data_IF_606133960155
#
_entry.id   IF_606133960155
#
_cell.length_a   1.000
_cell.length_b   1.000
_cell.length_c   1.000
_cell.angle_alpha   90.00
_cell.angle_beta   90.00
_cell.angle_gamma   90.00
#
_symmetry.space_group_name_H-M   'P 1'
#
loop_
_entity.id
_entity.type
_entity.pdbx_description
1 polymer ?
#
# COMPACT_ATOMS: atom_id res chain seq x y z
N UNK A 1 15.84 66.39 -17.75
CA UNK A 1 16.20 67.25 -17.14
C UNK A 1 16.85 67.10 -15.70
N UNK A 2 18.32 66.64 -14.93
CA UNK A 2 19.48 66.51 -15.64
C UNK A 2 20.48 64.64 -15.23
N UNK A 3 21.06 64.66 -15.81
CA UNK A 3 21.81 64.08 -17.04
C UNK A 3 23.03 64.31 -15.85
N UNK A 4 23.33 63.02 -15.68
CA UNK A 4 25.28 63.21 -15.29
C UNK A 4 25.48 61.36 -15.92
N UNK A 5 25.91 60.63 -16.71
CA UNK A 5 27.57 60.89 -17.41
C UNK A 5 28.39 60.80 -16.44
N UNK A 6 28.51 59.12 -16.16
CA UNK A 6 30.10 58.50 -15.97
C UNK A 6 30.21 57.78 -17.14
N UNK A 7 30.70 57.61 -18.48
CA UNK A 7 31.60 56.65 -19.42
C UNK A 7 33.31 56.26 -18.16
N UNK A 8 32.54 55.03 -18.33
CA UNK A 8 34.10 54.41 -17.72
C UNK A 8 34.25 52.98 -18.51
N UNK A 9 34.70 53.01 -19.60
CA UNK A 9 35.28 52.08 -20.94
C UNK A 9 36.46 51.08 -20.07
N UNK A 10 35.79 49.88 -19.81
CA UNK A 10 36.41 48.75 -19.66
C UNK A 10 36.35 48.09 -20.83
N UNK A 11 37.84 47.99 -20.96
CA UNK A 11 38.72 47.21 -21.86
C UNK A 11 38.37 45.81 -21.67
N UNK A 12 38.01 45.31 -22.86
CA UNK A 12 37.71 43.52 -22.74
C UNK A 12 39.13 43.42 -22.89
N UNK A 13 39.69 42.40 -22.00
CA UNK A 13 41.55 41.32 -22.52
C UNK A 13 41.00 40.76 -23.73
N UNK A 14 42.03 40.60 -24.71
CA UNK A 14 41.83 39.85 -26.26
C UNK A 14 42.14 38.53 -25.81
N UNK A 15 41.09 38.07 -26.82
CA UNK A 15 40.83 36.65 -27.57
C UNK A 15 42.13 36.18 -27.49
N UNK A 16 43.20 35.08 -27.55
CA UNK A 16 43.76 34.16 -28.02
C UNK A 16 43.45 33.01 -28.75
N UNK A 17 42.75 33.36 -30.41
CA UNK A 17 42.00 32.15 -31.17
C UNK A 17 43.48 31.68 -31.50
N UNK A 18 43.15 30.34 -31.87
CA UNK A 18 43.85 29.71 -32.66
C UNK A 18 44.99 28.76 -32.26
N UNK A 19 44.80 27.72 -32.81
CA UNK A 19 45.99 26.36 -33.83
C UNK A 19 46.53 26.08 -32.84
N UNK A 20 46.26 24.00 -32.44
CA UNK A 20 46.90 23.18 -32.36
C UNK A 20 46.17 22.25 -32.63
N UNK A 21 45.98 21.39 -34.29
CA UNK A 21 45.96 20.29 -34.85
C UNK A 21 47.24 19.80 -33.91
N UNK A 22 47.15 18.09 -33.33
CA UNK A 22 48.08 17.71 -33.53
C UNK A 22 47.87 15.75 -33.35
N UNK A 23 47.42 15.64 -33.35
CA UNK A 23 47.71 13.64 -33.63
C UNK A 23 47.18 13.25 -32.24
N UNK A 24 46.12 12.78 -31.95
CA UNK A 24 45.58 11.30 -31.37
C UNK A 24 46.43 10.15 -31.54
N UNK A 25 47.13 9.49 -30.28
CA UNK A 25 47.65 8.17 -30.49
C UNK A 25 46.32 7.14 -30.32
N UNK A 26 46.67 6.50 -31.28
CA UNK A 26 45.68 5.49 -30.87
C UNK A 26 46.21 4.08 -29.55
N UNK A 27 45.07 3.76 -29.18
CA UNK A 27 45.89 2.76 -28.23
C UNK A 27 45.26 1.42 -28.34
N UNK A 28 45.81 0.26 -28.25
CA UNK A 28 45.71 -1.18 -28.69
C UNK A 28 44.13 -1.79 -28.49
N UNK A 29 43.99 -2.58 -28.92
CA UNK A 29 42.92 -3.76 -28.79
C UNK A 29 43.94 -4.45 -28.11
N UNK A 30 43.31 -5.25 -26.61
CA UNK A 30 43.29 -6.93 -26.31
C UNK A 30 42.43 -7.02 -25.72
N UNK A 31 41.75 -8.53 -26.92
CA UNK A 31 41.54 -9.27 -26.43
C UNK A 31 41.83 -10.31 -25.38
N UNK A 32 40.71 -10.66 -24.40
CA UNK A 32 40.91 -12.17 -24.18
C UNK A 32 40.42 -12.48 -22.77
N UNK A 33 39.37 -13.08 -22.67
CA UNK A 33 38.47 -13.24 -21.41
C UNK A 33 39.63 -14.47 -20.37
N UNK A 34 39.02 -14.60 -18.87
CA UNK A 34 37.98 -15.55 -18.37
C UNK A 34 36.86 -15.34 -17.72
N UNK A 35 35.47 -15.48 -18.07
CA UNK A 35 34.98 -16.77 -17.43
C UNK A 35 34.93 -16.63 -15.69
N UNK A 36 34.44 -16.30 -14.71
CA UNK A 36 33.10 -17.09 -14.91
C UNK A 36 32.15 -16.15 -13.61
N UNK A 37 30.47 -16.35 -13.73
CA UNK A 37 29.66 -16.38 -13.40
C UNK A 37 29.11 -15.18 -12.43
N UNK A 38 28.04 -15.06 -12.37
CA UNK A 38 26.58 -14.85 -11.71
C UNK A 38 26.18 -12.96 -12.30
N UNK A 39 25.47 -13.11 -12.89
CA UNK A 39 24.40 -11.85 -13.41
C UNK A 39 23.19 -12.66 -13.39
N UNK A 40 22.34 -12.37 -12.26
CA UNK A 40 20.70 -12.31 -12.50
C UNK A 40 20.15 -11.61 -13.43
N UNK A 41 19.75 -11.67 -14.91
CA UNK A 41 19.24 -10.98 -15.55
C UNK A 41 17.43 -10.62 -15.25
N UNK A 42 16.95 -10.26 -14.15
CA UNK A 42 15.29 -9.56 -14.63
C UNK A 42 15.21 -8.62 -15.70
N UNK A 43 14.87 -9.49 -17.21
CA UNK A 43 14.10 -8.81 -18.17
C UNK A 43 12.48 -7.85 -18.03
N UNK A 44 12.71 -7.39 -18.06
CA UNK A 44 11.04 -6.21 -17.63
C UNK A 44 11.03 -5.60 -19.32
N UNK A 45 10.88 -6.52 -20.39
CA UNK A 45 10.35 -6.03 -21.24
C UNK A 45 8.86 -5.80 -21.14
N UNK A 46 8.49 -4.21 -20.97
CA UNK A 46 7.33 -4.01 -21.23
C UNK A 46 6.86 -3.95 -22.60
N UNK A 47 6.00 -4.96 -23.38
CA UNK A 47 6.15 -4.93 -24.32
C UNK A 47 4.21 -4.25 -24.67
N UNK A 48 3.78 -3.19 -25.77
CA UNK A 48 3.57 -2.18 -25.85
C UNK A 48 2.01 -3.04 -26.24
N UNK A 49 1.14 -3.38 -25.28
CA UNK A 49 -0.21 -3.94 -25.74
C UNK A 49 -1.19 -2.66 -26.62
N UNK A 50 -0.90 -2.63 -27.90
CA UNK A 50 -1.73 -1.52 -28.43
C UNK A 50 -2.93 -2.55 -29.53
N UNK A 51 -3.70 -2.79 -28.74
CA UNK A 51 -5.46 -3.75 -29.28
C UNK A 51 -6.04 -2.61 -29.15
N UNK A 52 -6.91 -1.72 -29.72
CA UNK A 52 -7.41 -2.23 -31.33
C UNK A 52 -8.97 -3.07 -31.21
N UNK A 53 -9.81 -2.23 -31.02
CA UNK A 53 -11.65 -2.10 -30.38
C UNK A 53 -11.47 -2.46 -32.18
N UNK A 54 -11.80 -3.60 -32.57
CA UNK A 54 -12.89 -3.73 -33.60
C UNK A 54 -13.94 -4.57 -33.61
N UNK A 55 -15.20 -4.30 -33.64
CA UNK A 55 -16.39 -4.90 -33.84
C UNK A 55 -16.71 -5.88 -34.48
N UNK A 56 -17.63 -6.55 -33.79
CA UNK A 56 -18.29 -7.88 -34.37
C UNK A 56 -18.01 -9.19 -33.83
N UNK A 57 -19.04 -9.42 -33.16
CA UNK A 57 -19.72 -10.83 -32.66
C UNK A 57 -20.53 -10.76 -32.16
N UNK A 58 -22.02 -10.82 -32.94
CA UNK A 58 -23.19 -11.46 -32.49
C UNK A 58 -23.27 -12.79 -31.73
N UNK A 59 -23.34 -12.99 -30.96
CA UNK A 59 -23.37 -14.63 -30.13
C UNK A 59 -24.12 -13.96 -28.75
N UNK A 60 -25.37 -14.67 -29.01
CA UNK A 60 -26.50 -14.52 -28.10
C UNK A 60 -26.43 -16.13 -27.92
N UNK A 61 -25.49 -16.02 -27.01
CA UNK A 61 -25.81 -17.25 -26.30
C UNK A 61 -26.81 -17.27 -24.39
N UNK A 62 -27.65 -17.58 -25.11
CA UNK A 62 -29.00 -17.94 -24.58
C UNK A 62 -28.39 -19.23 -23.51
N UNK A 63 -28.82 -19.21 -22.46
CA UNK A 63 -28.59 -19.79 -21.22
C UNK A 63 -29.87 -20.70 -20.52
N UNK A 64 -29.89 -22.06 -21.01
CA UNK A 64 -30.90 -22.74 -20.86
C UNK A 64 -31.87 -22.83 -19.36
N UNK A 65 -32.38 -21.61 -19.20
CA UNK A 65 -33.41 -21.59 -17.85
C UNK A 65 -34.42 -22.89 -17.86
N UNK A 66 -33.82 -24.14 -17.19
CA UNK A 66 -34.76 -24.98 -16.99
C UNK A 66 -34.94 -25.03 -15.53
N UNK A 67 -35.85 -23.71 -15.18
CA UNK A 67 -36.26 -24.45 -13.87
C UNK A 67 -37.35 -24.62 -14.24
N UNK A 68 -37.96 -26.75 -13.41
CA UNK A 68 -38.71 -27.02 -13.65
C UNK A 68 -40.02 -26.08 -13.07
N UNK A 69 -41.22 -26.05 -14.26
CA UNK A 69 -42.93 -25.44 -13.05
C UNK A 69 -42.55 -26.41 -12.16
N UNK A 70 -42.46 -25.53 -11.33
CA UNK A 70 -43.12 -25.75 -9.72
C UNK A 70 -44.77 -25.99 -9.82
N UNK A 71 -45.20 -26.84 -10.27
CA UNK A 71 -46.48 -27.38 -10.39
C UNK A 71 -47.03 -26.99 -9.13
N UNK A 72 -46.85 -26.14 -7.98
CA UNK A 72 -47.61 -25.60 -6.54
C UNK A 72 -49.44 -25.86 -7.83
N UNK A 73 -49.15 -26.99 -6.81
CA UNK A 73 -50.78 -27.19 -6.70
C UNK A 73 -51.54 -26.18 -5.78
N UNK A 74 -52.36 -25.37 -6.03
CA UNK A 74 -52.49 -23.98 -5.40
C UNK A 74 -53.77 -25.19 -4.62
N UNK A 75 -53.32 -25.16 -3.33
CA UNK A 75 -54.46 -25.81 -2.53
C UNK A 75 -55.59 -24.27 -2.54
N UNK A 76 -56.92 -24.82 -3.40
CA UNK A 76 -58.11 -24.68 -3.56
C UNK A 76 -58.39 -24.41 -2.14
N UNK A 77 -58.17 -24.60 -1.05
CA UNK A 77 -58.50 -24.30 0.17
C UNK A 77 -58.21 -22.73 0.42
N UNK A 78 -59.60 -21.85 1.16
CA UNK A 78 -59.74 -20.49 1.00
C UNK A 78 -58.37 -20.15 1.96
N UNK A 79 -58.22 -19.18 2.09
CA UNK A 79 -57.11 -18.97 2.98
C UNK A 79 -57.74 -18.44 4.43
N UNK A 80 -57.55 -19.21 5.56
CA UNK A 80 -58.33 -18.37 6.85
C UNK A 80 -57.38 -17.68 7.42
N UNK A 81 -57.94 -16.68 8.44
CA UNK A 81 -58.21 -16.09 8.97
C UNK A 81 -56.53 -16.44 10.39
N UNK A 82 -55.28 -16.31 10.41
CA UNK A 82 -54.88 -16.80 11.67
C UNK A 82 -55.69 -16.73 12.85
N UNK A 83 -56.14 -15.81 13.21
CA UNK A 83 -56.71 -14.75 14.19
C UNK A 83 -57.93 -15.93 14.65
N UNK A 84 -58.52 -15.97 13.57
CA UNK A 84 -59.76 -16.70 14.62
C UNK A 84 -60.30 -17.84 13.08
N UNK A 85 -59.14 -18.68 12.40
CA UNK A 85 -59.21 -19.83 11.69
C UNK A 85 -61.03 -19.67 10.87
N UNK A 86 -61.20 -18.55 10.54
CA UNK A 86 -62.33 -18.45 9.74
C UNK A 86 -62.01 -18.00 8.22
N UNK A 87 -62.90 -18.32 7.26
CA UNK A 87 -62.31 -17.89 5.72
C UNK A 87 -62.19 -16.48 5.53
N UNK A 88 -61.18 -15.84 4.98
CA UNK A 88 -60.75 -14.75 4.30
C UNK A 88 -61.98 -14.46 3.35
N UNK A 89 -62.82 -13.69 3.72
CA UNK A 89 -63.71 -13.22 2.72
C UNK A 89 -63.65 -11.87 2.56
N UNK A 90 -63.37 -10.99 3.35
CA UNK A 90 -63.23 -9.56 2.89
C UNK A 90 -62.10 -9.05 3.17
N UNK A 91 -61.49 -7.44 2.36
CA UNK A 91 -60.46 -6.95 1.54
C UNK A 91 -60.52 -5.65 2.87
N UNK A 92 -59.40 -5.12 3.97
CA UNK A 92 -59.58 -4.30 4.01
C UNK A 92 -59.03 -2.78 3.29
N UNK A 93 -59.60 -1.86 3.05
CA UNK A 93 -58.83 -1.21 1.64
C UNK A 93 -57.66 -0.37 2.55
N UNK A 94 -57.83 0.05 4.05
CA UNK A 94 -56.99 1.18 4.29
C UNK A 94 -56.03 0.46 4.55
N UNK A 95 -55.71 -1.50 5.06
CA UNK A 95 -54.64 -1.28 5.83
C UNK A 95 -53.89 -2.68 4.51
N UNK A 96 -54.71 -2.34 3.21
CA UNK A 96 -54.08 -3.50 2.14
C UNK A 96 -53.92 -4.89 2.37
N UNK A 97 -55.32 -5.63 3.36
CA UNK A 97 -55.00 -6.65 3.95
C UNK A 97 -56.52 -7.25 4.19
N UNK A 98 -56.15 -8.96 3.50
CA UNK A 98 -57.58 -9.69 3.84
C UNK A 98 -58.07 -10.27 5.23
N UNK A 99 -59.11 -9.89 5.55
CA UNK A 99 -60.07 -9.90 7.12
C UNK A 99 -61.07 -11.30 6.81
N UNK A 100 -61.10 -12.05 7.88
CA UNK A 100 -62.72 -12.46 8.06
C UNK A 100 -63.60 -11.61 9.03
N UNK A 101 -64.80 -12.12 8.47
CA UNK A 101 -66.13 -11.45 9.27
C UNK A 101 -65.96 -10.80 10.51
N UNK A 102 -65.33 -11.84 11.34
CA UNK A 102 -65.30 -11.61 12.97
C UNK A 102 -63.86 -10.17 13.05
N UNK A 103 -62.74 -10.06 11.91
CA UNK A 103 -61.68 -9.42 12.26
C UNK A 103 -62.57 -7.74 11.81
N UNK A 104 -63.52 -7.87 11.24
CA UNK A 104 -63.87 -6.70 10.63
C UNK A 104 -65.06 -5.92 12.10
N UNK A 105 -66.03 -7.14 12.32
CA UNK A 105 -66.66 -7.03 13.83
C UNK A 105 -65.89 -6.54 14.76
N UNK A 106 -65.09 -7.14 15.61
CA UNK A 106 -63.87 -6.64 16.50
C UNK A 106 -63.04 -4.87 15.97
N UNK A 107 -62.84 -4.62 14.78
CA UNK A 107 -62.52 -3.13 14.05
C UNK A 107 -63.87 -2.23 14.80
N UNK A 108 -64.07 -1.67 15.29
CA UNK A 108 -64.84 -0.18 15.63
C UNK A 108 -64.71 0.69 15.05
N UNK A 109 -65.29 0.62 13.58
CA UNK A 109 -65.30 1.91 12.69
C UNK A 109 -64.64 2.39 12.11
N UNK A 110 -65.18 2.94 11.16
CA UNK A 110 -63.92 3.94 9.98
C UNK A 110 -62.85 3.04 8.95
N UNK A 111 -63.27 1.85 8.65
CA UNK A 111 -62.57 1.05 8.13
C UNK A 111 -63.21 1.02 6.18
N UNK A 112 -62.66 1.20 5.11
CA UNK A 112 -63.35 0.92 4.09
C UNK A 112 -63.05 -0.76 4.05
N UNK A 113 -64.54 -1.51 3.39
CA UNK A 113 -64.31 -2.82 2.93
C UNK A 113 -64.88 -3.74 1.74
N UNK A 114 -64.29 -4.34 0.93
CA UNK A 114 -64.56 -5.23 -0.15
C UNK A 114 -64.58 -6.01 -0.01
N UNK A 115 -65.66 -7.32 -0.85
CA UNK A 115 -65.67 -8.55 -0.56
C UNK A 115 -65.00 -8.92 -2.14
N UNK A 116 -63.86 -9.81 -0.89
CA UNK A 116 -62.86 -10.64 -1.99
C UNK A 116 -63.64 -11.24 -3.10
N UNK A 117 -64.45 -12.28 -3.36
CA UNK A 117 -64.86 -13.00 -4.23
C UNK A 117 -65.40 -11.70 -5.23
N UNK A 118 -65.77 -10.80 -5.54
CA UNK A 118 -65.99 -9.68 -6.49
C UNK A 118 -65.05 -9.31 -7.27
N UNK A 119 -65.13 -10.13 -8.81
CA UNK A 119 -64.02 -10.22 -9.59
C UNK A 119 -63.50 -8.55 -10.17
N UNK A 120 -65.06 -7.33 -9.81
CA UNK A 120 -64.22 -6.27 -9.80
C UNK A 120 -63.35 -5.78 -8.74
N UNK A 121 -63.38 -5.57 -7.54
CA UNK A 121 -62.55 -5.67 -7.05
C UNK A 121 -61.51 -6.41 -6.75
N UNK A 122 -61.45 -7.65 -7.20
CA UNK A 122 -60.24 -8.51 -7.22
C UNK A 122 -59.18 -7.67 -7.91
N UNK A 123 -59.60 -7.17 -9.62
CA UNK A 123 -59.15 -6.59 -10.72
C UNK A 123 -58.99 -5.46 -9.69
N UNK A 124 -58.97 -3.84 -9.04
CA UNK A 124 -58.99 -3.22 -8.83
C UNK A 124 -57.96 -3.40 -7.40
N UNK A 125 -57.81 -4.45 -6.52
CA UNK A 125 -56.89 -4.77 -6.05
C UNK A 125 -55.62 -5.47 -6.38
N UNK A 126 -55.60 -5.91 -7.16
CA UNK A 126 -54.54 -6.11 -8.35
C UNK A 126 -53.86 -4.87 -8.56
N UNK A 127 -54.59 -4.14 -9.54
CA UNK A 127 -53.78 -3.06 -9.90
C UNK A 127 -53.51 -2.08 -8.63
N UNK A 128 -54.06 -1.81 -7.32
CA UNK A 128 -53.90 -1.11 -6.45
C UNK A 128 -52.64 -1.45 -5.79
N UNK A 129 -52.24 -2.71 -5.48
CA UNK A 129 -50.44 -3.64 -5.19
C UNK A 129 -49.67 -3.58 -6.31
N UNK A 130 -49.76 -3.47 -7.02
CA UNK A 130 -49.00 -3.30 -8.22
C UNK A 130 -48.32 -1.92 -8.48
N UNK A 131 -49.49 -0.92 -8.37
CA UNK A 131 -49.15 0.84 -8.71
C UNK A 131 -48.35 0.93 -7.10
N UNK A 132 -48.46 0.17 -6.08
CA UNK A 132 -47.74 0.48 -5.13
C UNK A 132 -46.18 -0.53 -5.12
N UNK A 133 -46.63 -1.53 -5.05
CA UNK A 133 -45.17 -2.11 -5.72
C UNK A 133 -44.28 -1.55 -6.97
N UNK A 134 -44.63 -0.82 -7.93
CA UNK A 134 -44.43 -0.12 -9.15
C UNK A 134 -43.37 1.08 -8.87
N UNK A 135 -44.01 2.06 -7.22
CA UNK A 135 -43.88 2.69 -6.75
C UNK A 135 -42.93 2.58 -6.23
N UNK A 136 -42.71 1.73 -4.86
CA UNK A 136 -41.80 0.85 -4.40
C UNK A 136 -40.59 1.11 -4.88
N UNK A 137 -41.04 0.00 -6.08
CA UNK A 137 -39.37 -0.22 -6.80
C UNK A 137 -39.26 0.95 -7.57
N UNK A 138 -39.91 2.09 -8.19
CA UNK A 138 -39.02 2.64 -8.73
C UNK A 138 -38.38 4.03 -7.98
N UNK A 139 -38.82 4.07 -6.35
CA UNK A 139 -38.30 5.02 -5.59
C UNK A 139 -37.11 3.81 -5.40
N UNK A 140 -36.98 2.75 -4.91
CA UNK A 140 -35.45 1.60 -4.27
C UNK A 140 -34.45 2.13 -5.73
N UNK A 141 -35.12 2.11 -7.32
CA UNK A 141 -34.26 2.15 -8.43
C UNK A 141 -33.60 3.50 -8.20
N UNK A 142 -34.76 4.54 -7.46
CA UNK A 142 -33.60 5.59 -7.90
C UNK A 142 -32.82 6.38 -6.69
N UNK A 143 -32.98 5.19 -4.90
CA UNK A 143 -31.99 5.68 -4.50
C UNK A 143 -30.92 4.53 -4.54
N UNK A 144 -31.33 3.45 -5.48
CA UNK A 144 -29.90 3.00 -5.29
C UNK A 144 -28.60 3.51 -6.71
N UNK A 145 -29.62 4.20 -7.63
CA UNK A 145 -28.60 4.59 -9.07
C UNK A 145 -27.91 6.17 -8.31
N UNK A 146 -28.65 6.57 -7.21
CA UNK A 146 -28.00 7.85 -6.47
C UNK A 146 -26.99 7.62 -5.97
N UNK A 147 -26.83 6.25 -5.32
CA UNK A 147 -25.83 5.49 -4.53
C UNK A 147 -24.65 5.26 -5.37
N UNK A 148 -25.48 4.38 -6.19
CA UNK A 148 -24.12 4.26 -7.14
C UNK A 148 -23.73 5.34 -7.73
N UNK A 149 -23.99 6.36 -8.04
CA UNK A 149 -23.31 8.11 -9.30
C UNK A 149 -22.66 8.35 -7.98
N UNK A 150 -23.17 8.25 -7.04
CA UNK A 150 -22.68 9.45 -5.42
C UNK A 150 -21.34 8.76 -5.42
N UNK A 151 -21.36 6.93 -5.10
CA UNK A 151 -19.95 6.57 -5.15
C UNK A 151 -19.00 6.37 -6.13
N UNK A 152 -19.79 6.36 -7.30
CA UNK A 152 -18.99 6.49 -8.43
C UNK A 152 -18.34 7.89 -8.84
N UNK A 153 -18.88 9.09 -8.46
CA UNK A 153 -18.16 10.28 -8.47
C UNK A 153 -16.90 10.24 -7.28
N UNK A 154 -17.61 9.71 -5.96
CA UNK A 154 -16.42 9.90 -5.09
C UNK A 154 -15.12 8.60 -5.61
N UNK A 155 -15.48 7.74 -6.02
CA UNK A 155 -14.29 6.94 -6.58
C UNK A 155 -13.17 7.76 -7.60
N UNK A 156 -14.04 8.05 -8.33
CA UNK A 156 -13.84 8.99 -9.55
C UNK A 156 -12.50 9.96 -8.83
N UNK A 157 -12.83 10.86 -8.22
CA UNK A 157 -12.44 11.96 -7.67
C UNK A 157 -11.43 11.40 -6.68
N UNK A 158 -11.14 10.11 -6.04
CA UNK A 158 -10.43 9.66 -5.08
C UNK A 158 -9.17 9.20 -5.97
N UNK A 159 -9.50 8.40 -7.63
CA UNK A 159 -8.75 8.28 -8.40
C UNK A 159 -7.93 9.40 -8.73
N UNK A 160 -8.61 10.93 -9.42
CA UNK A 160 -7.45 11.73 -9.81
C UNK A 160 -6.76 12.65 -8.66
N UNK A 161 -7.06 12.27 -7.30
CA UNK A 161 -6.13 12.73 -6.58
C UNK A 161 -5.13 11.53 -6.43
N UNK A 162 -5.44 10.56 -6.37
CA UNK A 162 -4.26 9.57 -6.37
C UNK A 162 -3.00 9.56 -7.74
N UNK A 163 -3.55 9.71 -8.65
CA UNK A 163 -2.71 10.34 -9.90
C UNK A 163 -2.18 11.33 -9.69
N UNK A 164 -2.59 12.34 -9.48
CA UNK A 164 -1.92 13.79 -9.23
C UNK A 164 -0.85 13.48 -8.07
N UNK A 165 -1.44 12.69 -6.87
CA UNK A 165 0.25 12.62 -6.13
C UNK A 165 0.91 11.93 -7.06
N UNK A 166 0.47 10.74 -7.72
CA UNK A 166 1.65 9.90 -8.29
C UNK A 166 2.75 10.94 -9.28
N UNK A 167 2.09 11.91 -9.86
CA UNK A 167 2.69 12.69 -10.64
C UNK A 167 3.57 13.91 -9.76
N UNK A 168 3.29 13.68 -9.02
CA UNK A 168 3.74 14.87 -7.82
C UNK A 168 5.08 13.85 -7.57
N UNK A 169 5.06 12.75 -7.31
CA UNK A 169 6.03 11.94 -7.03
C UNK A 169 7.00 11.47 -8.00
N UNK A 170 6.62 11.44 -8.92
CA UNK A 170 7.45 11.95 -10.76
C UNK A 170 8.05 12.61 -10.49
N UNK A 171 7.57 14.27 -10.14
CA UNK A 171 8.33 14.97 -10.62
C UNK A 171 9.84 15.34 -9.43
N UNK A 172 9.19 14.85 -8.16
CA UNK A 172 10.26 14.78 -7.23
C UNK A 172 11.32 13.98 -7.19
N UNK A 173 10.76 13.09 -7.78
CA UNK A 173 12.04 11.76 -8.10
C UNK A 173 12.70 12.41 -8.81
N UNK A 174 12.41 13.16 -10.47
CA UNK A 174 12.91 13.50 -11.33
C UNK A 174 14.00 14.19 -10.71
N UNK A 175 13.47 15.12 -9.55
CA UNK A 175 14.47 16.57 -8.95
C UNK A 175 15.74 16.29 -8.25
N UNK A 176 15.25 15.29 -7.58
CA UNK A 176 16.51 14.45 -6.77
C UNK A 176 17.73 13.79 -7.17
N UNK A 177 16.70 12.99 -8.58
CA UNK A 177 17.92 12.47 -9.96
C UNK A 177 18.76 13.81 -10.70
N UNK A 178 17.97 14.70 -10.67
CA UNK A 178 18.84 16.07 -11.39
C UNK A 178 19.96 16.37 -10.31
N UNK A 179 19.54 16.68 -9.45
CA UNK A 179 20.27 17.01 -7.79
C UNK A 179 21.25 16.33 -7.48
N UNK A 180 21.00 14.98 -8.09
CA UNK A 180 22.82 14.14 -7.25
C UNK A 180 23.75 13.87 -9.03
N UNK A 181 23.06 14.31 -10.19
CA UNK A 181 23.72 14.23 -11.15
C UNK A 181 24.83 15.41 -11.04
N UNK A 182 23.86 16.68 -10.95
CA UNK A 182 24.47 18.11 -10.05
C UNK A 182 25.84 17.98 -9.43
N UNK A 183 25.14 17.32 -7.95
CA UNK A 183 26.39 16.80 -7.07
C UNK A 183 27.70 16.22 -8.16
N UNK A 184 27.46 15.33 -8.25
CA UNK A 184 28.30 14.34 -9.00
C UNK A 184 29.20 14.74 -9.87
N UNK A 185 28.52 16.03 -10.71
CA UNK A 185 29.52 16.55 -11.86
C UNK A 185 30.09 18.11 -11.22
N UNK A 186 29.88 18.55 -9.95
CA UNK A 186 30.45 19.38 -9.06
C UNK A 186 31.67 18.57 -8.70
N UNK A 187 31.72 17.25 -8.10
CA UNK A 187 32.43 16.45 -7.06
C UNK A 187 33.22 16.33 -8.49
N UNK A 188 32.98 15.96 -9.49
CA UNK A 188 34.26 15.33 -10.72
C UNK A 188 34.97 16.85 -10.99
N UNK A 189 34.32 17.93 -11.20
CA UNK A 189 35.00 19.38 -11.13
C UNK A 189 36.03 19.80 -10.64
N UNK A 190 35.54 19.46 -9.01
CA UNK A 190 36.60 19.61 -8.05
C UNK A 190 38.05 18.48 -7.90
N UNK A 191 37.47 16.98 -7.95
CA UNK A 191 38.24 16.32 -8.35
C UNK A 191 39.68 16.54 -9.44
N UNK A 192 38.95 17.18 -10.54
CA UNK A 192 39.96 17.69 -11.74
C UNK A 192 40.53 18.63 -11.77
N UNK A 193 40.24 19.76 -10.97
CA UNK A 193 40.59 21.12 -10.30
C UNK A 193 41.92 20.53 -9.85
N UNK A 194 41.64 19.76 -8.50
CA UNK A 194 42.77 19.60 -7.37
C UNK A 194 44.01 18.52 -8.26
N UNK A 195 43.43 17.81 -9.12
CA UNK A 195 44.11 16.78 -9.94
C UNK A 195 45.00 18.26 -10.51
N UNK A 196 44.97 19.00 -11.28
CA UNK A 196 45.29 19.78 -12.38
C UNK A 196 46.18 20.71 -11.46
N UNK A 197 46.06 21.41 -10.29
CA UNK A 197 47.10 22.04 -9.44
C UNK A 197 47.91 21.03 -9.10
N UNK A 198 47.70 19.83 -8.41
CA UNK A 198 48.82 18.53 -8.26
C UNK A 198 49.91 18.16 -8.98
N UNK A 199 49.26 18.13 -10.44
CA UNK A 199 50.13 18.02 -11.69
C UNK A 199 50.91 18.91 -11.92
N UNK A 200 50.67 20.52 -11.68
CA UNK A 200 51.25 21.38 -11.38
C UNK A 200 52.13 21.96 -10.62
N UNK A 201 52.17 21.55 -9.48
CA UNK A 201 53.06 21.11 -8.26
C UNK A 201 54.12 20.33 -8.65
N UNK A 202 53.50 19.24 -9.13
CA UNK A 202 54.87 18.24 -9.59
C UNK A 202 55.61 18.70 -10.65
N UNK A 203 55.43 19.45 -11.63
CA UNK A 203 55.75 20.01 -12.64
C UNK A 203 56.82 20.93 -12.41
N UNK A 204 56.51 21.52 -11.61
CA UNK A 204 56.98 22.81 -11.24
C UNK A 204 58.34 22.44 -10.36
N UNK A 205 57.91 21.18 -9.53
CA UNK A 205 59.03 20.73 -8.47
C UNK A 205 59.91 19.81 -9.04
N UNK A 206 59.85 19.13 -10.33
CA UNK A 206 60.82 18.84 -11.07
C UNK A 206 61.38 19.76 -11.91
N UNK A 207 60.79 20.52 -12.40
CA UNK A 207 61.58 21.75 -13.12
C UNK A 207 62.50 21.95 -11.97
N UNK A 208 62.38 22.66 -10.93
CA UNK A 208 63.02 23.34 -9.62
C UNK A 208 64.09 22.12 -9.63
N UNK A 209 64.20 20.90 -9.55
CA UNK A 209 64.84 19.87 -9.42
C UNK A 209 65.97 20.09 -10.69
N UNK A 210 65.69 19.64 -11.92
CA UNK A 210 66.00 20.49 -13.04
C UNK A 210 67.29 21.42 -12.92
N UNK A 211 67.17 22.43 -12.96
CA UNK A 211 67.45 23.03 -12.76
C UNK A 211 68.54 23.65 -11.54
N UNK A 212 68.60 22.35 -10.60
CA UNK A 212 69.40 22.70 -9.32
C UNK A 212 70.60 21.52 -10.02
N UNK A 213 70.08 20.17 -10.50
CA UNK A 213 71.04 19.58 -11.27
C UNK A 213 71.69 19.95 -12.23
N UNK A 214 71.32 20.79 -13.18
CA UNK A 214 71.93 21.40 -14.39
C UNK A 214 73.29 22.17 -13.87
N UNK A 215 73.10 23.01 -12.43
CA UNK A 215 73.77 23.90 -11.76
C UNK A 215 75.01 23.38 -11.42
N UNK A 216 74.68 21.50 -10.61
CA UNK A 216 75.63 21.11 -10.11
C UNK A 216 76.53 19.97 -11.15
N UNK A 217 75.46 20.08 -12.39
CA UNK A 217 76.23 19.91 -13.42
C UNK A 217 77.22 20.54 -14.23
N UNK A 218 77.15 22.24 -14.05
CA UNK A 218 77.94 23.22 -14.19
C UNK A 218 79.20 23.23 -13.21
N UNK A 219 78.69 23.03 -12.20
CA UNK A 219 79.99 23.25 -10.78
C UNK A 219 81.13 21.97 -11.16
N UNK A 220 80.61 20.84 -11.39
CA UNK A 220 81.43 19.75 -11.76
C UNK A 220 82.31 19.75 -12.97
N UNK A 221 81.28 20.50 -14.06
CA UNK A 221 82.46 21.13 -14.93
C UNK A 221 83.65 21.74 -14.71
N UNK A 222 83.23 22.82 -14.22
CA UNK A 222 84.24 23.87 -13.53
C UNK A 222 85.20 22.89 -12.67
N UNK A 223 85.10 22.39 -11.62
CA UNK A 223 86.10 21.63 -10.68
C UNK A 223 86.68 20.95 -11.78
N UNK A 224 86.25 19.82 -12.95
CA UNK A 224 86.67 19.26 -13.64
C UNK A 224 88.28 19.94 -14.25
N UNK A 225 87.66 21.47 -15.03
CA UNK A 225 88.29 22.46 -15.60
C UNK A 225 89.56 22.43 -14.92
N UNK A 226 89.26 22.76 -13.48
CA UNK A 226 90.10 23.76 -12.55
C UNK A 226 91.15 22.57 -11.74
N UNK A 227 91.26 21.00 -12.06
CA UNK A 227 91.70 19.78 -11.71
C UNK A 227 92.89 19.49 -12.85
N UNK A 228 91.97 19.93 -13.93
CA UNK A 228 93.27 19.88 -15.33
C UNK A 228 94.41 21.06 -15.05
N UNK A 229 93.64 21.86 -14.64
CA UNK A 229 94.63 23.26 -14.93
C UNK A 229 95.71 23.01 -13.65
N UNK A 230 95.70 22.45 -12.39
CA UNK A 230 96.02 22.46 -11.11
C UNK A 230 97.26 20.81 -11.95
N UNK A 231 96.54 19.93 -12.52
CA UNK A 231 97.39 19.00 -13.11
C UNK A 231 98.41 19.17 -13.83
N UNK A 232 98.24 20.40 -15.02
CA UNK A 232 99.80 21.12 -16.16
C UNK A 232 100.73 21.43 -14.60
N UNK A 233 100.05 21.93 -13.87
CA UNK A 233 101.58 22.57 -13.25
C UNK A 233 101.95 23.98 -13.55
N UNK A 234 101.05 24.57 -14.66
CA UNK A 234 101.45 25.92 -15.42
C UNK A 234 100.95 26.96 -14.64
N UNK A 235 101.31 27.41 -14.56
CA UNK A 235 100.73 29.09 -13.35
C UNK A 235 100.07 30.03 -13.69
N UNK A 236 100.16 29.36 -15.53
CA UNK A 236 99.49 30.90 -16.51
C UNK A 236 98.17 29.81 -17.20
N UNK A 237 97.69 28.71 -17.16
CA UNK A 237 96.81 28.52 -17.24
C UNK A 237 95.73 28.51 -15.59
N UNK A 238 96.28 28.30 -15.12
CA UNK A 238 95.71 28.72 -13.20
C UNK A 238 95.08 29.69 -13.35
N UNK A 239 95.87 30.95 -13.48
CA UNK A 239 95.24 32.37 -13.55
C UNK A 239 94.48 32.37 -14.82
N UNK A 240 94.35 31.83 -15.60
CA UNK A 240 93.58 31.53 -17.03
C UNK A 240 91.99 31.05 -16.30
N UNK A 241 92.12 30.28 -15.82
CA UNK A 241 90.79 29.22 -15.22
C UNK A 241 89.95 29.88 -14.17
N UNK A 242 91.25 30.68 -13.30
CA UNK A 242 90.35 31.50 -12.04
C UNK A 242 89.68 32.81 -12.75
N UNK A 243 90.54 33.72 -14.03
CA UNK A 243 89.68 34.53 -13.98
C UNK A 243 88.40 34.35 -15.26
N UNK A 244 88.55 33.02 -15.33
CA UNK A 244 87.17 32.32 -16.65
C UNK A 244 85.91 32.19 -15.85
N UNK A 245 86.24 31.47 -14.75
CA UNK A 245 85.46 31.12 -13.92
C UNK A 245 85.09 31.61 -12.34
N UNK A 246 85.75 32.56 -12.25
CA UNK A 246 85.35 33.09 -10.93
C UNK A 246 83.76 33.87 -10.40
N UNK A 247 83.21 34.30 -11.68
CA UNK A 247 82.06 34.82 -11.21
C UNK A 247 81.33 33.80 -11.67
N UNK A 248 81.22 32.48 -12.12
CA UNK A 248 80.43 31.30 -12.44
C UNK A 248 80.36 30.62 -10.89
N UNK A 249 81.78 30.35 -10.32
CA UNK A 249 81.68 29.55 -9.43
C UNK A 249 81.33 30.33 -7.94
N UNK A 250 81.24 31.81 -7.97
CA UNK A 250 80.60 32.33 -6.99
C UNK A 250 79.41 32.44 -6.86
N UNK A 251 79.04 32.72 -8.22
CA UNK A 251 77.42 33.01 -8.36
C UNK A 251 76.34 31.84 -8.13
N UNK A 252 76.95 30.87 -8.63
CA UNK A 252 76.27 29.50 -8.43
C UNK A 252 76.14 29.06 -7.63
N UNK A 253 77.24 28.73 -6.74
CA UNK A 253 77.61 28.35 -5.67
C UNK A 253 77.02 29.09 -4.29
N UNK A 254 76.43 30.79 -4.24
CA UNK A 254 75.68 31.13 -3.59
C UNK A 254 74.43 30.88 -3.86
N UNK A 255 74.02 30.59 -5.07
CA UNK A 255 72.59 29.95 -5.51
C UNK A 255 72.22 28.78 -4.68
N UNK A 256 72.77 28.01 -4.71
CA UNK A 256 72.65 26.86 -4.75
C UNK A 256 72.61 26.38 -3.06
N UNK A 257 73.81 27.23 -2.28
CA UNK A 257 73.72 27.28 -0.83
C UNK A 257 72.62 27.90 -0.29
N UNK A 258 72.09 29.50 -0.76
CA UNK A 258 70.91 29.89 -0.30
C UNK A 258 69.30 29.68 -0.72
N UNK A 259 69.25 28.68 -1.57
CA UNK A 259 68.07 27.91 -2.02
C UNK A 259 68.02 26.04 -1.37
N UNK A 260 67.70 26.28 -0.19
CA UNK A 260 67.49 24.70 0.56
C UNK A 260 66.80 24.05 -0.39
N UNK A 261 66.88 22.22 -1.24
CA UNK A 261 66.29 21.98 -1.65
C UNK A 261 65.36 21.16 -0.72
N UNK A 262 63.86 21.25 -1.52
CA UNK A 262 62.60 20.93 -0.47
C UNK A 262 63.08 19.24 -0.65
N UNK A 263 63.20 18.76 0.76
CA UNK A 263 63.56 17.36 1.46
C UNK A 263 62.22 16.31 0.93
N UNK A 264 61.48 16.97 0.70
CA UNK A 264 59.95 16.01 0.73
C UNK A 264 58.92 16.77 -0.22
N UNK A 265 58.32 16.58 -1.18
CA UNK A 265 57.12 17.16 -2.02
C UNK A 265 55.92 16.92 -0.75
N UNK A 266 55.38 17.60 -0.16
CA UNK A 266 54.00 17.54 0.83
C UNK A 266 53.21 17.55 0.13
N UNK A 267 52.81 17.20 -0.87
CA UNK A 267 51.32 17.19 -1.46
C UNK A 267 50.37 16.72 -0.20
N UNK A 268 49.75 17.59 0.49
CA UNK A 268 49.43 17.39 1.19
C UNK A 268 48.00 16.69 0.57
N UNK A 269 47.51 15.28 1.79
CA UNK A 269 46.43 14.85 1.07
C UNK A 269 44.89 15.18 1.46
N UNK A 270 44.78 15.99 2.62
CA UNK A 270 44.06 16.48 3.28
C UNK A 270 42.81 17.06 2.58
N UNK A 271 43.03 17.51 1.19
CA UNK A 271 41.44 17.92 0.75
C UNK A 271 40.92 16.60 0.20
N UNK A 272 41.38 15.56 0.40
CA UNK A 272 40.29 14.24 -0.21
C UNK A 272 39.99 13.70 1.37
N UNK A 273 40.05 13.04 1.95
CA UNK A 273 39.95 12.50 3.25
C UNK A 273 39.26 13.35 4.24
N UNK A 274 38.89 14.93 4.11
CA UNK A 274 37.80 15.23 4.53
C UNK A 274 36.37 15.20 3.99
N UNK A 275 36.57 15.76 2.60
CA UNK A 275 35.49 15.59 1.56
C UNK A 275 35.34 13.38 1.66
N UNK A 276 35.88 12.71 1.34
CA UNK A 276 35.33 11.27 1.64
C UNK A 276 35.17 10.97 3.26
N UNK A 277 35.19 11.57 4.01
CA UNK A 277 34.75 11.46 5.55
C UNK A 277 33.30 12.02 5.75
N UNK A 278 33.23 12.79 5.24
CA UNK A 278 31.77 13.91 5.39
C UNK A 278 31.43 12.84 4.16
N UNK A 279 31.36 12.80 3.28
CA UNK A 279 30.43 11.18 2.23
C UNK A 279 30.19 9.97 2.73
N UNK A 280 30.96 9.55 3.25
CA UNK A 280 31.18 8.30 3.87
C UNK A 280 30.39 8.12 5.27
N UNK A 281 29.94 9.70 6.09
CA UNK A 281 28.89 9.68 7.01
C UNK A 281 27.74 9.82 6.42
N UNK A 282 27.88 10.54 5.50
CA UNK A 282 26.14 10.70 4.95
C UNK A 282 25.54 9.31 3.93
N UNK A 283 26.67 8.33 3.55
CA UNK A 283 26.16 7.14 3.14
C UNK A 283 25.73 6.48 4.12
N UNK A 284 26.61 6.45 4.97
CA UNK A 284 26.12 5.81 6.43
C UNK A 284 25.25 6.23 7.22
N UNK A 285 24.70 7.26 7.07
CA UNK A 285 23.25 8.33 7.28
C UNK A 285 21.90 7.65 5.98
N UNK A 286 22.55 7.48 4.90
CA UNK A 286 21.61 6.64 3.84
C UNK A 286 21.09 5.26 3.98
N UNK A 287 22.41 4.72 4.28
CA UNK A 287 22.39 3.13 5.08
C UNK A 287 21.29 2.88 5.81
N UNK A 288 21.62 3.93 7.54
CA UNK A 288 20.90 3.53 8.34
C UNK A 288 19.15 4.08 7.72
N UNK A 289 19.01 5.39 7.21
CA UNK A 289 17.94 5.48 6.82
C UNK A 289 16.86 4.44 5.60
N UNK A 290 17.38 3.90 4.82
CA UNK A 290 16.92 2.91 4.51
C UNK A 290 16.80 1.40 4.83
N UNK A 291 17.62 1.21 5.84
CA UNK A 291 17.86 -0.14 6.97
C UNK A 291 16.14 0.32 8.05
N UNK A 292 15.94 1.63 8.05
CA UNK A 292 14.61 1.99 8.79
C UNK A 292 13.47 2.13 8.17
N UNK A 293 13.29 2.28 7.06
CA UNK A 293 13.05 1.82 6.11
C UNK A 293 12.34 0.61 5.63
N UNK A 294 13.21 -0.29 5.73
CA UNK A 294 12.58 -1.64 5.43
C UNK A 294 12.25 -2.18 6.92
N UNK A 295 12.53 -2.25 8.14
CA UNK A 295 11.63 -2.13 9.29
C UNK A 295 10.40 -1.59 9.03
N UNK A 296 10.55 -0.69 9.08
CA UNK A 296 9.39 0.12 8.97
C UNK A 296 8.04 -0.62 8.16
N UNK A 297 8.73 -0.76 6.78
CA UNK A 297 7.90 -1.81 5.98
C UNK A 297 7.27 -3.39 6.44
N UNK A 298 8.52 -3.99 6.87
CA UNK A 298 8.46 -4.99 7.35
C UNK A 298 7.13 -4.86 8.46
N UNK A 299 7.46 -4.10 9.65
CA UNK A 299 6.21 -3.95 10.89
C UNK A 299 4.86 -3.28 9.99
N UNK A 300 4.59 -2.85 9.20
CA UNK A 300 3.78 -2.48 8.36
C UNK A 300 3.00 -3.45 7.77
N UNK A 301 3.61 -4.51 7.11
CA UNK A 301 3.35 -5.84 6.42
C UNK A 301 2.32 -6.12 7.29
N UNK A 302 3.26 -6.93 8.50
CA UNK A 302 2.99 -7.49 9.61
C UNK A 302 1.40 -6.72 10.47
N UNK A 303 1.43 -5.75 10.27
CA UNK A 303 0.17 -5.40 10.68
C UNK A 303 -0.48 -5.29 9.88
N UNK A 304 -0.84 -5.36 8.72
CA UNK A 304 -1.61 -5.44 7.64
C UNK A 304 -2.51 -7.15 7.76
N UNK A 305 -0.83 -7.97 7.79
CA UNK A 305 -1.42 -9.42 7.97
C UNK A 305 -2.41 -9.54 8.85
N UNK A 306 -1.84 -9.42 10.17
CA UNK A 306 -2.38 -9.58 11.33
C UNK A 306 -4.31 -8.95 11.16
N UNK A 307 -4.52 -7.79 10.55
CA UNK A 307 -5.52 -6.76 10.47
C UNK A 307 -6.49 -8.27 9.30
N UNK A 308 -5.98 -8.98 8.64
CA UNK A 308 -6.48 -9.80 7.16
C UNK A 308 -6.72 -10.72 8.34
N UNK A 309 -6.30 -11.31 9.43
CA UNK A 309 -6.29 -12.35 10.17
C UNK A 309 -7.54 -12.38 11.00
N UNK A 310 -7.64 -11.28 11.82
CA UNK A 310 -8.54 -10.86 12.20
C UNK A 310 -10.11 -10.47 11.65
N UNK A 311 -10.00 -10.29 10.64
CA UNK A 311 -11.10 -10.20 10.06
C UNK A 311 -11.54 -11.20 9.35
N UNK A 312 -10.71 -12.32 8.96
CA UNK A 312 -10.74 -13.64 8.70
C UNK A 312 -11.51 -14.61 9.76
N UNK A 313 -10.75 -14.43 11.15
CA UNK A 313 -11.97 -14.79 12.61
C UNK A 313 -12.92 -14.10 12.85
N UNK A 314 -13.43 -12.42 12.21
CA UNK A 314 -14.89 -12.12 12.49
C UNK A 314 -15.84 -12.98 11.26
N UNK A 315 -15.07 -12.95 10.65
CA UNK A 315 -15.97 -13.74 9.42
C UNK A 315 -16.65 -14.90 9.53
N UNK A 316 -15.26 -15.91 10.53
CA UNK A 316 -15.61 -17.35 10.77
C UNK A 316 -16.97 -17.21 11.99
N UNK A 317 -16.54 -15.97 12.90
CA UNK A 317 -17.42 -16.27 13.71
C UNK A 317 -18.73 -15.38 13.44
N UNK A 318 -18.66 -14.81 12.48
CA UNK A 318 -20.14 -14.33 12.16
C UNK A 318 -21.07 -15.54 11.84
N UNK A 319 -20.39 -16.49 10.94
CA UNK A 319 -21.00 -17.34 9.99
C UNK A 319 -21.01 -18.33 10.93
N UNK A 320 -20.85 -18.17 12.32
CA UNK A 320 -20.93 -19.46 13.44
C UNK A 320 -22.30 -18.76 14.16
N UNK A 321 -22.05 -17.59 14.72
CA UNK A 321 -22.96 -16.66 15.04
C UNK A 321 -24.63 -17.48 14.25
N UNK A 322 -24.83 -16.64 12.61
CA UNK A 322 -26.02 -17.93 12.20
C UNK A 322 -25.92 -19.17 11.99
N UNK A 323 -25.27 -19.69 12.55
CA UNK A 323 -25.33 -21.62 12.29
C UNK A 323 -26.21 -21.48 13.23
N UNK A 324 -25.08 -21.15 14.77
CA UNK A 324 -26.23 -20.87 15.97
C UNK A 324 -27.40 -20.29 16.14
N UNK A 325 -27.93 -19.38 15.47
CA UNK A 325 -29.23 -18.60 15.43
C UNK A 325 -30.05 -19.46 14.36
N UNK A 326 -29.68 -20.36 13.55
CA UNK A 326 -30.27 -21.44 13.03
C UNK A 326 -31.21 -22.41 13.91
N UNK A 327 -29.73 -23.05 14.29
CA UNK A 327 -29.91 -24.05 15.40
C UNK A 327 -31.32 -23.33 16.26
N UNK A 328 -31.09 -22.29 17.36
CA UNK A 328 -31.69 -21.73 18.02
C UNK A 328 -33.46 -21.86 17.16
N UNK A 329 -33.35 -20.83 16.11
CA UNK A 329 -34.63 -21.36 15.25
C UNK A 329 -35.24 -22.81 15.49
N UNK A 330 -34.64 -23.49 14.77
CA UNK A 330 -34.88 -24.70 14.73
C UNK A 330 -35.09 -25.96 15.86
N UNK A 331 -34.79 -25.30 16.66
CA UNK A 331 -35.19 -25.87 18.02
C UNK A 331 -36.27 -25.27 18.76
N UNK A 332 -36.83 -24.19 18.88
CA UNK A 332 -37.53 -23.75 19.26
C UNK A 332 -38.56 -23.53 18.45
N UNK A 333 -38.80 -23.83 17.01
CA UNK A 333 -39.93 -24.40 16.23
C UNK A 333 -39.86 -25.90 16.58
N UNK A 334 -39.25 -26.69 17.10
CA UNK A 334 -39.76 -28.50 17.28
C UNK A 334 -40.18 -28.26 18.75
N UNK A 335 -39.70 -27.07 19.48
CA UNK A 335 -40.28 -27.15 20.53
C UNK A 335 -41.52 -26.63 20.89
N UNK A 336 -41.70 -25.10 20.52
CA UNK A 336 -43.37 -25.01 19.72
C UNK A 336 -44.16 -26.47 19.40
N UNK A 337 -43.59 -27.14 18.18
CA UNK A 337 -44.58 -28.17 17.83
C UNK A 337 -45.09 -29.62 19.17
N UNK A 338 -43.85 -29.76 19.90
CA UNK A 338 -44.16 -30.74 20.86
C UNK A 338 -44.34 -30.05 22.31
N UNK A 339 -44.27 -29.02 22.61
CA UNK A 339 -44.82 -28.98 23.48
C UNK A 339 -45.91 -27.39 24.25
N UNK A 340 -46.87 -28.10 24.48
CA UNK A 340 -47.64 -27.38 25.15
C UNK A 340 -47.42 -26.42 26.49
N UNK A 341 -48.17 -25.09 25.98
CA UNK A 341 -47.96 -24.57 27.27
C UNK A 341 -49.24 -24.46 28.34
N UNK A 342 -48.64 -25.91 29.87
CA UNK A 342 -50.07 -25.78 30.21
C UNK A 342 -49.70 -25.27 31.50
N UNK A 343 -51.09 -24.35 32.17
CA UNK A 343 -50.64 -24.18 33.38
C UNK A 343 -50.56 -25.02 34.41
N UNK A 344 -49.59 -24.67 35.37
CA UNK A 344 -49.27 -25.70 36.04
C UNK A 344 -49.99 -26.31 37.43
N UNK A 345 -51.15 -24.86 37.55
CA UNK A 345 -51.92 -25.41 38.76
C UNK A 345 -53.51 -25.80 38.16
N UNK A 346 -53.86 -25.46 37.25
CA UNK A 346 -55.57 -26.09 36.27
C UNK A 346 -55.06 -27.23 35.34
N UNK A 347 -53.84 -26.95 34.76
CA UNK A 347 -53.94 -28.05 33.80
C UNK A 347 -54.17 -27.32 32.40
N UNK A 348 -54.70 -26.11 32.43
CA UNK A 348 -55.30 -25.92 31.19
C UNK A 348 -53.79 -25.27 30.35
N UNK A 349 -54.17 -25.72 28.83
CA UNK A 349 -53.02 -25.32 28.07
C UNK A 349 -53.76 -24.03 26.97
N UNK A 350 -52.13 -23.09 27.70
CA UNK A 350 -52.20 -21.88 27.23
C UNK A 350 -51.75 -21.08 26.46
N UNK A 351 -52.07 -20.35 25.60
CA UNK A 351 -51.36 -19.77 24.41
C UNK A 351 -50.24 -19.03 24.14
N UNK A 352 -49.19 -19.37 24.11
CA UNK A 352 -47.73 -18.68 23.67
C UNK A 352 -48.00 -17.62 24.90
N UNK A 353 -48.63 -16.55 24.56
CA UNK A 353 -48.51 -14.99 24.33
C UNK A 353 -48.96 -14.86 25.93
N UNK A 354 -49.89 -16.07 26.36
CA UNK A 354 -50.79 -15.96 27.61
C UNK A 354 -50.12 -16.39 28.92
N UNK A 355 -48.89 -17.42 28.57
CA UNK A 355 -47.98 -18.05 29.25
C UNK A 355 -47.64 -16.83 30.27
N UNK A 356 -47.42 -16.17 30.62
CA UNK A 356 -46.92 -15.51 31.06
C UNK A 356 -47.52 -13.78 31.65
N UNK A 357 -49.00 -14.13 31.52
CA UNK A 357 -49.77 -13.18 31.52
C UNK A 357 -50.69 -13.36 33.60
N UNK A 358 -50.27 -12.51 34.22
CA UNK A 358 -50.55 -12.46 35.49
C UNK A 358 -52.17 -13.36 36.21
N UNK A 359 -52.99 -13.85 35.11
CA UNK A 359 -54.08 -14.09 35.46
C UNK A 359 -54.55 -15.49 35.06
N UNK A 360 -54.86 -16.49 35.58
CA UNK A 360 -55.87 -17.85 35.86
C UNK A 360 -57.19 -17.47 35.87
N UNK A 361 -57.95 -17.13 35.00
CA UNK A 361 -59.42 -17.15 34.44
C UNK A 361 -60.18 -18.17 35.66
N UNK A 362 -59.50 -19.06 36.28
CA UNK A 362 -59.66 -20.37 36.65
C UNK A 362 -60.18 -20.11 38.23
N UNK A 363 -59.30 -19.29 38.73
CA UNK A 363 -59.39 -19.18 40.34
C UNK A 363 -59.11 -17.33 41.47
N UNK A 364 -60.03 -16.73 41.13
CA UNK A 364 -59.66 -15.68 41.84
C UNK A 364 -58.98 -15.82 43.24
N UNK A 365 -57.68 -14.75 43.05
CA UNK A 365 -56.91 -14.34 43.80
C UNK A 365 -55.84 -14.89 44.45
N UNK A 366 -54.88 -15.74 43.18
CA UNK A 366 -53.54 -16.09 42.95
C UNK A 366 -52.82 -15.76 42.43
N UNK A 367 -51.48 -16.13 42.68
CA UNK A 367 -50.59 -15.21 41.75
C UNK A 367 -50.22 -15.80 40.31
N UNK A 368 -49.36 -14.90 39.67
CA UNK A 368 -49.18 -15.21 37.73
C UNK A 368 -48.95 -16.56 37.39
N UNK A 369 -49.65 -16.72 36.62
CA UNK A 369 -49.64 -18.24 35.79
C UNK A 369 -48.09 -18.42 36.17
N UNK A 370 -47.98 -20.31 36.66
CA UNK A 370 -46.68 -20.64 36.06
C UNK A 370 -46.75 -21.48 34.97
N UNK A 371 -46.17 -21.43 34.14
CA UNK A 371 -46.43 -22.22 32.96
C UNK A 371 -45.50 -23.40 33.28
N UNK A 372 -45.86 -24.58 32.67
CA UNK A 372 -44.76 -25.56 32.63
C UNK A 372 -44.84 -26.42 31.20
N UNK A 373 -44.18 -26.64 30.72
CA UNK A 373 -43.95 -27.30 29.28
C UNK A 373 -44.29 -28.72 29.50
N UNK A 374 -46.00 -29.40 29.00
CA UNK A 374 -46.11 -30.26 28.66
C UNK A 374 -45.95 -31.03 27.23
N UNK A 375 -45.47 -32.29 27.24
CA UNK A 375 -45.27 -32.54 26.03
C UNK A 375 -46.70 -33.27 25.56
N UNK A 376 -47.23 -33.18 24.26
CA UNK A 376 -48.31 -33.16 23.48
C UNK A 376 -48.35 -34.77 23.32
N UNK A 377 -47.06 -35.45 22.66
CA UNK A 377 -47.29 -36.44 22.77
C UNK A 377 -47.34 -37.40 23.73
N UNK A 378 -46.76 -37.27 25.48
CA UNK A 378 -46.97 -37.85 26.60
C UNK A 378 -48.37 -37.53 27.41
N UNK A 379 -48.86 -36.68 27.07
CA UNK A 379 -50.60 -36.73 27.59
C UNK A 379 -51.29 -37.59 26.86
N UNK A 380 -51.57 -38.05 25.55
CA UNK A 380 -51.79 -39.28 25.03
C UNK A 380 -51.17 -40.24 25.90
N UNK A 381 -50.14 -40.59 25.90
CA UNK A 381 -49.98 -42.33 26.56
C UNK A 381 -49.44 -42.28 28.33
N UNK A 382 -49.74 -41.04 28.78
CA UNK A 382 -49.37 -41.36 30.06
C UNK A 382 -50.63 -41.21 30.77
N UNK A 383 -51.58 -41.93 30.39
CA UNK A 383 -52.36 -43.00 31.09
C UNK A 383 -52.09 -44.29 31.55
N UNK A 384 -50.47 -44.95 30.69
CA UNK A 384 -50.44 -45.73 31.16
C UNK A 384 -48.83 -45.35 31.24
N UNK A 385 -48.28 -45.09 32.90
CA UNK A 385 -46.48 -45.79 33.03
C UNK A 385 -45.36 -44.82 32.29
N UNK A 386 -44.73 -44.23 33.30
CA UNK A 386 -43.33 -44.43 33.65
C UNK A 386 -42.41 -43.49 32.29
N UNK A 387 -42.40 -41.78 33.14
CA UNK A 387 -40.37 -41.68 33.42
C UNK A 387 -39.87 -41.81 32.27
N UNK A 388 -39.22 -40.31 31.41
CA UNK A 388 -38.22 -40.69 30.38
C UNK A 388 -37.22 -40.31 30.90
N UNK A 389 -36.10 -41.25 30.46
CA UNK A 389 -34.01 -40.26 30.50
C UNK A 389 -33.96 -39.43 29.84
N UNK A 390 -33.01 -38.44 30.19
CA UNK A 390 -32.71 -37.63 29.42
C UNK A 390 -31.23 -38.15 28.42
N UNK A 391 -31.10 -37.77 27.52
CA UNK A 391 -29.77 -38.02 26.58
C UNK A 391 -28.65 -37.85 27.11
N UNK A 392 -27.86 -38.19 27.26
CA UNK A 392 -26.30 -37.90 27.81
C UNK A 392 -26.19 -37.14 26.41
N UNK A 393 -25.61 -35.90 26.84
CA UNK A 393 -24.89 -34.68 25.53
C UNK A 393 -23.74 -35.28 25.03
N UNK A 394 -23.91 -35.40 23.42
CA UNK A 394 -22.72 -35.88 22.82
C UNK A 394 -21.99 -35.02 22.87
N UNK A 395 -20.29 -34.69 23.25
CA UNK A 395 -19.96 -33.49 23.66
C UNK A 395 -19.59 -33.44 21.92
N UNK A 396 -19.73 -32.41 21.66
CA UNK A 396 -19.00 -31.93 19.79
C UNK A 396 -17.81 -31.62 19.69
N UNK A 397 -17.36 -32.24 18.94
CA UNK A 397 -15.47 -32.56 19.29
C UNK A 397 -14.77 -31.16 18.76
N UNK A 398 -15.88 -30.11 18.80
CA UNK A 398 -14.88 -28.79 17.89
C UNK A 398 -14.59 -27.72 19.68
N UNK A 399 -14.24 -28.16 20.76
CA UNK A 399 -14.08 -27.39 21.74
C UNK A 399 -12.60 -27.61 21.78
N UNK A 400 -11.89 -28.66 21.40
CA UNK A 400 -10.91 -28.93 21.78
C UNK A 400 -9.73 -28.07 21.13
N UNK A 401 -9.97 -27.48 20.06
CA UNK A 401 -9.24 -26.64 18.81
C UNK A 401 -8.96 -25.12 19.52
N UNK A 402 -9.47 -24.80 20.59
CA UNK A 402 -9.55 -23.60 21.11
C UNK A 402 -8.73 -23.24 21.99
N UNK A 403 -8.37 -24.80 22.73
CA UNK A 403 -7.83 -24.78 24.06
C UNK A 403 -6.12 -24.81 23.27
N UNK A 404 -5.73 -25.00 22.22
CA UNK A 404 -4.59 -25.11 21.69
C UNK A 404 -4.30 -23.91 21.22
N UNK A 405 -4.90 -22.85 21.63
CA UNK A 405 -4.61 -21.50 20.75
C UNK A 405 -4.08 -20.16 21.80
N UNK A 406 -4.67 -20.96 22.78
CA UNK A 406 -3.94 -20.21 24.57
C UNK A 406 -2.79 -20.68 25.37
N UNK A 407 -2.08 -21.44 24.58
CA UNK A 407 -1.07 -22.19 25.16
C UNK A 407 0.28 -21.49 24.55
N UNK A 408 0.20 -20.89 23.41
CA UNK A 408 0.97 -19.90 22.79
C UNK A 408 1.28 -18.22 22.67
N UNK A 409 0.10 -18.24 23.27
CA UNK A 409 0.31 -16.46 23.96
C UNK A 409 1.01 -16.84 25.46
#
# INVERSE_FOLDING_TARGET
RASDERSDAEQAPPDPRSQSDTLRPAAPSLAARPEDSNAFRGSSARESIKGGIAEDAKGTTSLPSSRPPVSSRISTSPPFCSAHGLPLSLWCETTQAPLCSRCEADRKGGYSYSLMGSPRAASSRSRAITEVCEAKLRMMGGSLRELESGKAAALEEEILRTDAKLEELGQLADAAARDLREDFEQAMELLQSTRRVKEHMLVDHRQQLGDVAERIAALRSVRDEGVKACEAADHAEMVSFLSKHASTYSQECWQLLARPLPRSIQVPLDDIPFEVAKRRDLLRGAQCSEKLARMKNEVLCDIVDALRQERSTHADTREYAVEVESLLEAYATEWEKRFDYACSYCGQVLEAALANEPYCGAMPGRKAHHWVPTDTAGIAEAKETARPQLPVAAASPRLKSQAKIRAIS
#
